data_IF_090536069586
#
_entry.id   IF_090536069586
#
_cell.length_a   1.000
_cell.length_b   1.000
_cell.length_c   1.000
_cell.angle_alpha   90.00
_cell.angle_beta   90.00
_cell.angle_gamma   90.00
#
_symmetry.space_group_name_H-M   'P 1'
#
loop_
_entity.id
_entity.type
_entity.pdbx_description
1 polymer ?
#
# COMPACT_ATOMS: atom_id res chain seq x y z
N UNK A 1 77.01 -38.20 31.02
CA UNK A 1 78.11 -37.39 32.25
C UNK A 1 77.43 -37.51 33.72
N UNK A 2 77.12 -38.36 34.42
CA UNK A 2 76.44 -38.27 36.00
C UNK A 2 75.23 -37.54 36.48
N UNK A 3 74.54 -38.66 36.90
CA UNK A 3 74.30 -39.43 37.91
C UNK A 3 73.88 -39.24 38.99
N UNK A 4 73.24 -39.92 40.12
CA UNK A 4 72.80 -40.18 41.66
C UNK A 4 71.49 -39.43 41.82
N UNK A 5 70.53 -40.10 42.14
CA UNK A 5 70.04 -41.03 43.50
C UNK A 5 69.47 -39.44 44.62
N UNK A 6 68.87 -39.78 45.45
CA UNK A 6 68.00 -40.78 46.15
C UNK A 6 67.27 -40.10 47.66
N UNK A 7 66.06 -40.32 47.83
CA UNK A 7 65.33 -40.67 49.22
C UNK A 7 65.90 -40.31 50.39
N UNK A 8 64.86 -39.48 51.65
CA UNK A 8 64.30 -40.56 52.80
C UNK A 8 63.70 -39.05 53.22
N UNK A 9 62.48 -39.19 53.82
CA UNK A 9 61.59 -39.94 54.97
C UNK A 9 61.94 -39.34 56.58
N UNK A 10 61.29 -38.77 57.52
CA UNK A 10 60.63 -38.60 58.60
C UNK A 10 61.28 -37.59 59.10
N UNK A 11 60.74 -37.18 60.44
CA UNK A 11 59.89 -37.28 61.07
C UNK A 11 59.15 -36.31 62.03
N UNK A 12 57.96 -36.06 62.27
CA UNK A 12 57.78 -35.49 63.98
C UNK A 12 56.06 -35.11 63.70
N UNK A 13 55.14 -36.44 64.41
CA UNK A 13 54.03 -36.43 65.14
C UNK A 13 53.85 -34.92 66.17
N UNK A 14 53.26 -34.57 67.02
CA UNK A 14 51.72 -34.87 66.91
C UNK A 14 51.13 -34.37 67.48
N UNK A 15 49.74 -33.59 67.30
CA UNK A 15 49.08 -32.97 68.23
C UNK A 15 47.47 -33.19 68.19
N UNK A 16 46.78 -33.94 68.53
CA UNK A 16 45.44 -34.04 69.13
C UNK A 16 44.47 -33.80 68.65
N UNK A 17 43.24 -35.03 67.95
CA UNK A 17 42.89 -34.67 67.96
C UNK A 17 41.68 -34.53 68.87
N UNK A 18 40.48 -34.02 69.03
CA UNK A 18 39.19 -33.80 69.13
C UNK A 18 38.67 -31.91 69.15
N UNK A 19 38.02 -32.11 68.69
CA UNK A 19 36.50 -31.26 68.59
C UNK A 19 35.23 -31.66 67.97
N UNK A 20 34.01 -31.63 68.60
CA UNK A 20 32.48 -32.21 68.15
C UNK A 20 32.17 -32.23 66.48
N UNK A 21 31.73 -32.52 66.06
CA UNK A 21 29.97 -32.57 65.18
C UNK A 21 29.66 -30.75 64.94
N UNK A 22 29.73 -30.68 63.87
CA UNK A 22 28.04 -30.40 63.67
C UNK A 22 28.09 -29.50 62.36
N UNK A 23 27.38 -29.58 61.54
CA UNK A 23 26.78 -29.05 60.54
C UNK A 23 27.70 -28.56 59.26
N UNK A 24 27.31 -29.30 58.02
CA UNK A 24 27.10 -28.62 56.84
C UNK A 24 26.11 -28.74 55.66
N UNK A 25 25.13 -29.34 56.02
CA UNK A 25 24.01 -29.61 55.10
C UNK A 25 23.57 -28.68 54.28
N UNK A 26 24.11 -27.44 54.15
CA UNK A 26 23.60 -26.19 53.36
C UNK A 26 24.54 -25.59 52.68
N UNK A 27 25.51 -26.54 51.96
CA UNK A 27 26.25 -25.70 50.94
C UNK A 27 25.65 -26.87 49.65
N UNK A 28 25.34 -27.57 49.56
CA UNK A 28 24.63 -28.53 48.47
C UNK A 28 23.21 -27.97 47.76
N UNK A 29 22.65 -27.65 48.79
CA UNK A 29 21.36 -26.86 48.14
C UNK A 29 21.28 -25.57 47.48
N UNK A 30 22.14 -24.72 47.95
CA UNK A 30 22.25 -23.43 47.59
C UNK A 30 23.03 -23.29 45.90
N UNK A 31 23.78 -24.27 45.24
CA UNK A 31 24.09 -24.35 44.04
C UNK A 31 23.16 -25.05 43.44
N UNK A 32 22.03 -25.49 43.84
CA UNK A 32 21.29 -26.47 43.29
C UNK A 32 20.05 -25.46 43.04
N UNK A 33 19.75 -24.44 43.71
CA UNK A 33 18.64 -23.27 43.13
C UNK A 33 19.56 -22.42 42.66
N UNK A 34 20.61 -21.95 43.13
CA UNK A 34 21.38 -21.18 41.51
C UNK A 34 21.25 -21.60 40.26
N UNK A 35 21.30 -22.99 40.25
CA UNK A 35 21.42 -23.57 38.68
C UNK A 35 20.35 -23.54 38.08
N UNK A 36 19.16 -23.54 39.19
CA UNK A 36 17.47 -23.59 38.26
C UNK A 36 17.08 -21.98 38.57
N UNK A 37 17.75 -21.41 39.31
CA UNK A 37 17.43 -19.59 38.79
C UNK A 37 17.77 -19.34 37.29
N UNK A 38 19.01 -19.51 37.09
CA UNK A 38 19.73 -19.84 35.62
C UNK A 38 19.21 -20.24 34.72
N UNK A 39 18.50 -21.28 34.98
CA UNK A 39 17.56 -22.00 33.74
C UNK A 39 16.59 -21.77 33.29
N UNK A 40 15.69 -21.34 34.71
CA UNK A 40 14.68 -20.49 34.42
C UNK A 40 14.62 -18.96 33.79
N UNK A 41 15.50 -18.38 34.23
CA UNK A 41 16.13 -17.01 33.54
C UNK A 41 16.25 -16.82 32.02
N UNK A 42 16.88 -18.02 31.69
CA UNK A 42 17.29 -18.37 30.17
C UNK A 42 16.21 -18.57 29.28
N UNK A 43 15.67 -19.78 29.99
CA UNK A 43 14.00 -20.03 29.23
C UNK A 43 12.93 -18.86 28.89
N UNK A 44 12.91 -18.24 30.38
CA UNK A 44 12.05 -17.12 29.85
C UNK A 44 12.56 -15.66 28.41
N UNK A 45 14.00 -15.96 29.12
CA UNK A 45 14.58 -14.77 27.85
C UNK A 45 14.43 -15.43 26.60
N UNK A 46 14.39 -16.76 26.18
CA UNK A 46 14.31 -17.21 24.80
C UNK A 46 13.18 -17.46 24.62
N UNK A 47 12.09 -17.99 25.04
CA UNK A 47 10.70 -17.40 24.68
C UNK A 47 9.86 -16.22 24.70
N UNK A 48 10.64 -14.77 25.31
CA UNK A 48 10.63 -13.72 24.71
C UNK A 48 11.72 -13.49 23.52
N UNK A 49 12.36 -14.10 23.56
CA UNK A 49 13.29 -13.63 22.36
C UNK A 49 12.44 -14.07 21.13
N UNK A 50 11.65 -15.52 21.08
CA UNK A 50 11.00 -16.08 20.05
C UNK A 50 10.03 -15.44 19.91
N UNK A 51 9.07 -14.78 20.49
CA UNK A 51 8.18 -13.59 21.02
C UNK A 51 8.86 -12.31 20.00
N UNK A 52 7.67 -11.77 18.70
CA UNK A 52 8.79 -10.65 18.71
C UNK A 52 9.05 -10.81 17.03
N UNK A 53 9.84 -11.88 16.81
CA UNK A 53 10.10 -12.51 15.86
C UNK A 53 8.86 -12.08 14.50
N UNK A 54 9.74 -11.32 13.39
CA UNK A 54 9.15 -11.32 12.23
C UNK A 54 8.41 -12.63 11.31
N UNK A 55 7.41 -12.66 11.25
CA UNK A 55 7.80 -13.65 10.48
C UNK A 55 6.70 -13.29 8.55
N UNK A 56 6.96 -13.50 7.30
CA UNK A 56 6.74 -12.97 6.32
C UNK A 56 6.13 -14.15 5.84
N UNK A 57 4.89 -13.91 4.71
CA UNK A 57 3.97 -14.98 4.05
C UNK A 57 3.36 -13.89 2.52
N UNK A 58 3.38 -14.44 1.55
CA UNK A 58 3.13 -13.70 0.55
C UNK A 58 2.65 -14.52 -1.24
N UNK A 59 1.48 -13.93 -0.87
CA UNK A 59 1.05 -14.56 -2.68
C UNK A 59 0.35 -14.00 -3.78
N UNK A 60 0.38 -14.57 -4.79
CA UNK A 60 -0.42 -13.55 -5.97
C UNK A 60 -1.52 -14.61 -6.56
N UNK A 61 -2.53 -14.11 -6.85
CA UNK A 61 -3.62 -14.98 -7.60
C UNK A 61 -3.80 -13.90 -9.06
N UNK A 62 -3.81 -14.73 -10.34
CA UNK A 62 -4.65 -14.08 -10.98
C UNK A 62 -6.05 -14.07 -11.48
N UNK A 63 -6.19 -12.40 -11.69
CA UNK A 63 -7.85 -12.12 -11.40
C UNK A 63 -8.17 -11.66 -12.78
N UNK A 64 -7.55 -11.31 -14.21
CA UNK A 64 -7.25 -11.54 -15.49
C UNK A 64 -9.22 -11.99 -15.83
N UNK A 65 -9.78 -11.21 -16.22
CA UNK A 65 -11.39 -11.94 -16.26
C UNK A 65 -11.10 -12.40 -18.10
N UNK A 66 -11.82 -13.80 -17.98
CA UNK A 66 -12.08 -14.64 -19.15
C UNK A 66 -12.88 -13.89 -20.20
N UNK A 67 -12.91 -14.00 -21.72
CA UNK A 67 -13.50 -13.61 -22.80
C UNK A 67 -14.82 -13.55 -22.62
N UNK A 68 -15.55 -14.67 -22.41
CA UNK A 68 -17.16 -14.65 -22.39
C UNK A 68 -17.45 -13.84 -20.78
N UNK A 69 -16.67 -13.31 -19.93
CA UNK A 69 -16.90 -12.46 -18.68
C UNK A 69 -16.99 -10.85 -18.80
N UNK A 70 -16.13 -10.84 -20.14
CA UNK A 70 -15.51 -9.43 -20.38
C UNK A 70 -17.11 -8.60 -20.51
N UNK A 71 -17.16 -7.17 -20.22
CA UNK A 71 -18.16 -6.15 -20.67
C UNK A 71 -17.48 -6.46 -22.48
N UNK A 72 -18.97 -5.55 -22.90
CA UNK A 72 -18.55 -5.58 -24.20
C UNK A 72 -17.36 -4.56 -24.57
N UNK A 73 -17.40 -3.74 -24.18
CA UNK A 73 -16.43 -3.14 -24.20
C UNK A 73 -14.68 -3.36 -24.32
N UNK A 74 -14.50 -4.01 -23.50
CA UNK A 74 -13.47 -4.88 -23.17
C UNK A 74 -13.10 -6.06 -24.15
N UNK A 75 -12.09 -6.05 -25.03
CA UNK A 75 -11.80 -6.91 -25.92
C UNK A 75 -10.95 -7.49 -26.00
N UNK A 76 -10.10 -7.40 -25.01
CA UNK A 76 -8.45 -8.16 -24.63
C UNK A 76 -8.19 -8.19 -23.07
N UNK A 77 -6.68 -8.47 -23.53
CA UNK A 77 -6.15 -8.66 -22.51
C UNK A 77 -5.10 -7.94 -23.01
N UNK A 78 -4.04 -7.18 -22.80
CA UNK A 78 -2.67 -6.52 -22.88
C UNK A 78 -2.13 -6.82 -22.25
N UNK A 79 -2.34 -7.07 -20.58
CA UNK A 79 -1.76 -7.40 -19.12
C UNK A 79 -2.07 -8.31 -18.13
N UNK A 80 -1.69 -9.29 -17.75
CA UNK A 80 -2.38 -9.66 -16.29
C UNK A 80 -2.25 -8.90 -15.03
N UNK A 81 -3.85 -9.25 -14.84
CA UNK A 81 -4.04 -8.66 -13.22
C UNK A 81 -4.48 -9.20 -12.29
N UNK A 82 -3.77 -8.69 -11.23
CA UNK A 82 -3.69 -9.61 -10.12
C UNK A 82 -4.14 -9.35 -8.60
N UNK A 83 -4.56 -10.06 -7.88
CA UNK A 83 -4.34 -9.68 -6.32
C UNK A 83 -3.16 -10.12 -6.01
N UNK A 84 -2.58 -9.52 -4.88
CA UNK A 84 -0.96 -9.47 -4.28
C UNK A 84 -1.57 -9.28 -2.35
N UNK A 85 -0.97 -10.31 -1.85
CA UNK A 85 -1.43 -10.07 -0.59
C UNK A 85 -0.10 -10.67 0.43
N UNK A 86 0.11 -9.99 1.34
CA UNK A 86 1.31 -10.41 2.48
C UNK A 86 0.85 -10.06 3.74
N UNK A 87 1.40 -11.34 4.00
CA UNK A 87 1.01 -11.32 5.47
C UNK A 87 2.23 -11.01 6.93
N UNK A 88 2.36 -10.52 7.71
CA UNK A 88 3.42 -10.15 8.30
C UNK A 88 2.77 -10.29 9.81
N UNK A 89 3.57 -11.22 10.72
CA UNK A 89 3.33 -11.49 11.88
C UNK A 89 4.69 -10.97 12.63
N UNK A 90 4.60 -11.31 14.40
CA UNK A 90 5.22 -10.75 15.34
C UNK A 90 5.29 -11.83 16.27
N UNK A 91 4.01 -13.19 15.75
CA UNK A 91 4.06 -14.21 16.78
C UNK A 91 2.89 -14.07 18.54
N UNK A 92 2.50 -12.72 17.88
CA UNK A 92 1.66 -12.38 18.98
C UNK A 92 0.43 -11.89 17.95
N UNK A 93 0.77 -11.22 17.05
CA UNK A 93 -0.24 -10.61 15.94
C UNK A 93 0.08 -10.91 14.71
N UNK A 94 -0.97 -10.32 13.96
CA UNK A 94 -0.56 -10.01 12.19
C UNK A 94 -1.28 -8.87 11.70
N UNK A 95 -0.28 -8.66 10.78
CA UNK A 95 -0.84 -7.38 9.42
C UNK A 95 -1.26 -8.43 8.31
N UNK A 96 -2.07 -7.79 7.70
CA UNK A 96 -2.55 -7.88 6.06
C UNK A 96 -2.23 -6.95 5.40
N UNK A 97 -1.89 -7.25 4.57
CA UNK A 97 -1.65 -6.04 3.20
C UNK A 97 -2.02 -7.04 2.01
N UNK A 98 -3.21 -6.02 1.15
CA UNK A 98 -4.27 -6.74 -0.13
C UNK A 98 -3.68 -5.70 -1.12
N UNK A 99 -3.11 -5.64 -2.11
CA UNK A 99 -3.37 -5.08 -3.13
C UNK A 99 -4.19 -6.15 -4.59
N UNK A 100 -5.25 -5.14 -5.08
CA UNK A 100 -6.05 -5.78 -6.40
C UNK A 100 -6.10 -4.95 -7.13
N UNK A 101 -5.42 -5.37 -8.35
CA UNK A 101 -5.54 -4.85 -9.61
C UNK A 101 -7.00 -4.25 -10.38
N UNK A 102 -7.49 -3.44 -9.97
CA UNK A 102 -9.06 -3.11 -9.97
C UNK A 102 -8.68 -1.58 -9.73
N UNK A 103 -9.89 -0.75 -10.36
CA UNK A 103 -10.49 0.59 -10.26
C UNK A 103 -10.45 1.05 -8.48
N UNK A 104 -11.43 0.24 -7.94
CA UNK A 104 -11.70 0.15 -6.43
C UNK A 104 -12.56 -0.96 -6.07
N UNK A 105 -12.37 -0.90 -4.65
CA UNK A 105 -12.64 -2.38 -3.92
C UNK A 105 -14.36 -1.63 -3.19
N UNK A 106 -15.36 -2.28 -3.01
CA UNK A 106 -16.49 -2.11 -2.65
C UNK A 106 -16.88 -2.19 -1.07
N UNK A 107 -17.26 -0.98 -0.12
CA UNK A 107 -17.84 -1.60 1.48
C UNK A 107 -17.57 -2.56 1.68
N UNK A 108 -18.81 -3.04 0.73
CA UNK A 108 -19.39 -4.47 1.56
C UNK A 108 -18.53 -5.58 0.55
N UNK A 109 -17.57 -5.38 -0.36
CA UNK A 109 -16.48 -6.26 -0.80
C UNK A 109 -15.30 -6.70 0.35
N UNK A 110 -14.80 -5.39 1.22
CA UNK A 110 -13.94 -4.78 1.57
C UNK A 110 -14.93 -5.81 3.19
N UNK A 111 -15.57 -5.43 3.39
CA UNK A 111 -16.57 -5.82 5.19
C UNK A 111 -16.41 -7.52 5.16
N UNK A 112 -16.86 -8.08 3.76
CA UNK A 112 -17.45 -9.64 3.67
C UNK A 112 -16.48 -10.47 3.72
N UNK A 113 -14.89 -10.06 3.03
CA UNK A 113 -13.41 -9.97 3.45
C UNK A 113 -13.00 -9.99 4.30
N UNK A 114 -12.98 -9.09 5.12
CA UNK A 114 -12.44 -8.44 6.86
C UNK A 114 -13.55 -9.59 7.61
N UNK A 115 -14.32 -9.73 7.28
CA UNK A 115 -15.17 -10.37 8.65
C UNK A 115 -15.06 -11.78 8.24
N UNK A 116 -14.42 -12.26 7.16
CA UNK A 116 -14.48 -13.71 7.27
C UNK A 116 -12.93 -13.69 7.51
N UNK A 117 -12.11 -13.35 7.22
CA UNK A 117 -10.79 -12.91 7.84
C UNK A 117 -10.47 -13.46 9.61
N UNK A 118 -11.57 -12.34 10.10
CA UNK A 118 -11.48 -12.30 11.59
C UNK A 118 -11.97 -14.10 11.81
N UNK A 119 -13.54 -14.42 11.48
CA UNK A 119 -14.03 -15.44 11.66
C UNK A 119 -13.05 -16.60 11.34
N UNK A 120 -12.44 -17.26 9.85
CA UNK A 120 -11.52 -17.98 9.57
C UNK A 120 -10.48 -18.15 9.84
N UNK A 121 -9.56 -17.18 10.08
CA UNK A 121 -8.51 -16.59 10.10
C UNK A 121 -7.59 -16.31 11.86
N UNK A 122 -8.75 -15.80 12.62
CA UNK A 122 -8.42 -15.33 14.09
C UNK A 122 -7.53 -14.11 13.60
N UNK A 123 -7.50 -13.27 12.81
CA UNK A 123 -6.93 -12.03 12.36
C UNK A 123 -7.97 -10.53 11.96
N UNK A 124 -7.45 -10.01 13.74
CA UNK A 124 -9.06 -8.96 13.67
C UNK A 124 -9.17 -7.65 12.39
N UNK A 125 -10.37 -7.55 12.29
CA UNK A 125 -10.59 -6.54 10.70
C UNK A 125 -9.70 -5.67 10.83
N UNK A 126 -9.06 -5.04 12.16
CA UNK A 126 -8.10 -3.78 12.16
C UNK A 126 -6.82 -3.88 11.36
N UNK A 127 -6.75 -5.08 11.46
CA UNK A 127 -5.54 -5.87 11.07
C UNK A 127 -5.40 -5.57 9.06
N UNK A 128 -6.23 -5.49 8.78
CA UNK A 128 -6.17 -5.69 7.00
C UNK A 128 -6.52 -4.06 6.54
N UNK A 129 -5.19 -4.23 5.38
CA UNK A 129 -5.10 -2.74 4.42
C UNK A 129 -5.58 -3.75 3.05
N UNK A 130 -6.75 -3.66 2.71
CA UNK A 130 -7.34 -3.69 1.89
C UNK A 130 -7.64 -2.65 0.43
N UNK A 131 -6.19 -2.74 -0.70
CA UNK A 131 -6.40 -1.52 -1.27
C UNK A 131 -6.38 -1.68 -2.65
N UNK A 132 -6.69 -0.82 -3.73
CA UNK A 132 -6.94 -1.04 -5.02
C UNK A 132 -5.79 0.08 -5.90
N UNK A 133 -5.21 -0.85 -7.01
CA UNK A 133 -4.47 -0.05 -7.65
C UNK A 133 -4.74 0.95 -8.62
N UNK A 134 -6.38 1.34 -8.21
CA UNK A 134 -6.72 2.18 -9.35
C UNK A 134 -7.03 1.87 -10.38
N UNK A 135 -6.19 1.14 -11.21
CA UNK A 135 -6.17 0.54 -12.52
C UNK A 135 -7.84 1.07 -13.52
N UNK A 136 -8.02 1.85 -14.41
CA UNK A 136 -9.24 2.43 -14.83
C UNK A 136 -9.35 1.27 -16.14
N UNK A 137 -8.76 0.14 -16.13
CA UNK A 137 -8.45 -0.55 -17.50
C UNK A 137 -8.94 -2.15 -16.53
N UNK A 138 -9.75 -2.13 -16.05
CA UNK A 138 -10.59 -3.56 -15.18
C UNK A 138 -11.98 -3.12 -15.13
N UNK A 139 -12.79 -3.94 -15.49
CA UNK A 139 -14.27 -4.33 -15.29
C UNK A 139 -14.13 -3.83 -13.14
N UNK A 140 -15.67 -3.58 -13.41
CA UNK A 140 -16.01 -3.95 -11.63
C UNK A 140 -16.17 -5.36 -11.02
N UNK A 141 -14.95 -5.42 -10.34
CA UNK A 141 -15.29 -6.82 -9.85
C UNK A 141 -15.95 -6.77 -8.71
N UNK A 142 -16.81 -7.66 -8.27
CA UNK A 142 -17.67 -7.74 -6.95
C UNK A 142 -17.94 -9.30 -6.89
N UNK A 143 -18.69 -9.22 -5.34
CA UNK A 143 -19.41 -10.69 -4.93
C UNK A 143 -18.70 -11.75 -5.11
N UNK A 144 -18.99 -12.73 -4.48
CA UNK A 144 -18.14 -13.68 -3.99
C UNK A 144 -17.32 -14.43 -4.74
N UNK A 145 -17.25 -14.29 -6.12
CA UNK A 145 -16.04 -14.84 -7.05
C UNK A 145 -14.94 -14.26 -6.49
N UNK A 146 -14.84 -12.84 -6.64
CA UNK A 146 -13.62 -11.65 -6.31
C UNK A 146 -13.12 -11.83 -4.80
N UNK A 147 -13.98 -11.83 -3.73
CA UNK A 147 -14.37 -11.98 -2.92
C UNK A 147 -13.21 -13.18 -2.18
N UNK A 148 -13.54 -14.30 -2.32
CA UNK A 148 -13.03 -15.57 -2.71
C UNK A 148 -11.77 -15.44 -3.18
N UNK A 149 -11.47 -15.05 -4.58
CA UNK A 149 -10.25 -14.77 -4.72
C UNK A 149 -8.97 -14.00 -3.74
N UNK A 150 -9.74 -12.63 -3.10
CA UNK A 150 -8.84 -11.48 -2.18
C UNK A 150 -8.27 -12.87 -1.12
N UNK A 151 -9.68 -13.57 -0.65
CA UNK A 151 -9.88 -14.40 0.78
C UNK A 151 -8.49 -15.52 0.70
N UNK A 152 -8.53 -16.11 -0.82
CA UNK A 152 -7.62 -17.45 -1.02
C UNK A 152 -6.44 -16.85 -1.01
N UNK A 153 -5.98 -15.22 -1.65
CA UNK A 153 -4.48 -14.75 -1.45
C UNK A 153 -3.89 -14.58 -0.12
N UNK A 154 -5.10 -14.56 1.06
CA UNK A 154 -4.86 -14.14 2.02
C UNK A 154 -4.21 -15.41 3.17
N UNK A 155 -4.82 -16.56 2.59
CA UNK A 155 -5.23 -17.68 3.05
C UNK A 155 -3.41 -18.61 2.54
N UNK A 156 -3.86 -18.37 1.16
CA UNK A 156 -1.97 -18.06 0.59
C UNK A 156 -0.70 -18.07 0.77
N UNK A 157 -1.08 -16.42 1.56
CA UNK A 157 0.29 -15.97 1.99
C UNK A 157 0.10 -16.00 3.67
N UNK A 158 -0.31 -16.13 4.00
CA UNK A 158 -0.85 -16.92 5.74
C UNK A 158 0.43 -18.60 5.90
N UNK A 159 -0.06 -19.18 4.70
CA UNK A 159 0.31 -20.57 4.76
C UNK A 159 2.03 -20.46 4.58
N UNK A 160 2.49 -19.42 3.75
CA UNK A 160 3.86 -19.30 3.45
C UNK A 160 4.76 -18.45 4.58
N UNK A 161 4.19 -18.39 6.10
CA UNK A 161 4.67 -17.62 6.67
C UNK A 161 6.15 -18.38 7.37
N UNK A 162 7.64 -17.39 7.01
CA UNK A 162 8.69 -17.86 7.12
C UNK A 162 9.64 -16.92 8.15
N UNK A 163 10.59 -16.85 8.93
CA UNK A 163 11.24 -16.31 9.55
C UNK A 163 12.04 -14.80 8.05
N UNK A 164 11.97 -13.95 8.80
CA UNK A 164 12.30 -12.16 8.22
C UNK A 164 12.71 -12.02 9.00
N UNK A 165 13.47 -10.82 7.94
CA UNK A 165 13.70 -9.27 8.23
C UNK A 165 12.91 -8.42 7.78
N UNK A 166 12.70 -6.68 8.13
CA UNK A 166 12.40 -6.04 7.25
C UNK A 166 13.24 -4.66 7.47
N UNK A 167 12.99 -3.77 6.60
CA UNK A 167 13.37 -2.06 6.20
C UNK A 167 12.93 -1.78 5.85
N UNK A 168 13.04 -0.08 5.75
CA UNK A 168 12.90 0.73 5.32
C UNK A 168 13.64 1.67 4.44
N UNK A 169 12.98 2.27 3.13
CA UNK A 169 14.15 2.83 2.25
C UNK A 169 12.86 3.64 1.67
N UNK A 170 13.33 4.77 1.23
CA UNK A 170 12.64 6.32 0.46
C UNK A 170 13.76 6.62 -0.86
N UNK A 171 13.08 6.66 -1.93
CA UNK A 171 13.66 7.06 -3.06
C UNK A 171 12.41 8.10 -3.82
N UNK A 172 12.89 8.45 -4.55
CA UNK A 172 11.96 9.48 -6.04
C UNK A 172 12.04 9.14 -7.14
N UNK A 173 10.55 9.23 -7.43
CA UNK A 173 10.31 9.21 -8.96
C UNK A 173 9.60 10.58 -9.34
N UNK A 174 9.64 10.85 -10.57
CA UNK A 174 9.18 12.13 -11.41
C UNK A 174 8.38 11.72 -12.43
N UNK A 175 7.71 10.48 -12.70
CA UNK A 175 6.87 9.92 -13.18
C UNK A 175 5.47 10.36 -13.12
N UNK A 176 5.18 11.33 -12.31
CA UNK A 176 3.55 11.64 -11.83
C UNK A 176 3.82 13.20 -11.96
N UNK A 177 2.49 14.02 -12.57
CA UNK A 177 2.49 15.13 -12.09
C UNK A 177 1.23 15.81 -11.50
N UNK A 178 0.81 16.63 -11.20
CA UNK A 178 -0.47 17.97 -10.50
C UNK A 178 -1.37 17.92 -12.21
N UNK A 179 -2.21 17.40 -12.06
CA UNK A 179 -3.23 17.55 -13.19
C UNK A 179 -3.73 18.47 -13.31
N UNK A 180 -4.02 19.55 -12.57
CA UNK A 180 -5.03 20.55 -12.59
C UNK A 180 -3.92 21.82 -13.17
N UNK A 181 -4.80 22.25 -13.86
CA UNK A 181 -4.27 23.69 -15.37
C UNK A 181 -5.02 24.35 -15.73
N UNK A 182 -4.99 25.88 -15.98
CA UNK A 182 -5.11 26.85 -16.57
C UNK A 182 -5.29 26.51 -18.41
N UNK A 183 -6.44 26.21 -19.05
CA UNK A 183 -6.21 25.87 -20.28
C UNK A 183 -6.20 27.56 -20.89
N UNK A 184 -5.24 27.72 -21.84
CA UNK A 184 -4.47 28.70 -22.42
C UNK A 184 -5.87 29.05 -23.61
N UNK A 185 -6.94 28.76 -23.99
CA UNK A 185 -7.67 29.09 -24.68
C UNK A 185 -8.86 29.24 -24.42
N UNK A 186 -9.31 28.82 -23.19
CA UNK A 186 -10.76 29.60 -22.17
C UNK A 186 -10.34 30.05 -21.36
N UNK A 187 -9.19 30.10 -20.67
CA UNK A 187 -8.87 30.98 -19.48
C UNK A 187 -9.36 30.10 -18.47
N UNK A 188 -10.57 28.57 -18.77
CA UNK A 188 -11.00 27.88 -17.28
C UNK A 188 -9.69 26.56 -17.06
N UNK A 189 -10.58 26.51 -15.75
CA UNK A 189 -9.95 25.01 -14.85
C UNK A 189 -9.80 24.07 -15.85
N UNK A 190 -8.44 23.25 -16.05
CA UNK A 190 -8.37 21.97 -17.09
C UNK A 190 -7.69 20.81 -16.88
N UNK A 191 -8.08 19.51 -17.10
CA UNK A 191 -7.03 18.72 -17.17
C UNK A 191 -5.49 18.93 -17.70
N UNK A 192 -4.76 18.70 -17.44
CA UNK A 192 -4.14 18.88 -18.03
C UNK A 192 -2.16 19.31 -17.41
N UNK A 193 -0.98 18.82 -17.67
CA UNK A 193 0.72 18.27 -16.72
C UNK A 193 0.53 20.33 -16.45
N UNK A 194 0.32 20.23 -14.69
CA UNK A 194 0.88 21.64 -14.59
C UNK A 194 1.94 21.18 -13.43
N UNK A 195 3.25 21.72 -13.83
CA UNK A 195 4.40 21.13 -14.09
C UNK A 195 4.67 22.23 -12.64
N UNK A 196 4.35 23.17 -12.37
CA UNK A 196 4.30 24.50 -11.03
C UNK A 196 3.64 23.93 -10.17
N UNK A 197 2.41 22.90 -10.04
CA UNK A 197 2.02 22.26 -9.01
C UNK A 197 1.85 21.31 -8.04
N UNK A 198 1.93 21.48 -7.06
CA UNK A 198 2.13 20.22 -5.82
C UNK A 198 2.12 18.93 -6.35
N UNK A 199 3.16 18.02 -6.04
CA UNK A 199 3.42 16.78 -6.82
C UNK A 199 3.95 16.49 -5.40
N UNK A 200 3.95 14.86 -4.82
CA UNK A 200 4.44 13.67 -4.33
C UNK A 200 5.68 12.92 -5.29
N UNK A 201 6.66 13.14 -4.95
CA UNK A 201 8.14 12.76 -5.57
C UNK A 201 8.41 11.38 -4.71
N UNK A 202 7.48 11.15 -3.55
CA UNK A 202 8.61 10.32 -2.73
C UNK A 202 8.43 8.78 -2.93
N UNK A 203 9.01 8.13 -3.22
CA UNK A 203 8.82 6.35 -3.53
C UNK A 203 8.73 5.87 -1.86
N UNK A 204 8.19 5.23 -1.32
CA UNK A 204 8.33 4.58 0.23
C UNK A 204 8.35 3.13 0.17
N UNK A 205 9.53 2.35 0.37
CA UNK A 205 9.63 0.79 0.31
C UNK A 205 10.02 0.07 1.37
N UNK A 206 8.71 -0.83 1.59
CA UNK A 206 9.30 -1.82 2.38
C UNK A 206 9.49 -2.91 2.33
N UNK A 207 10.66 -3.74 2.45
CA UNK A 207 11.86 -4.79 2.12
C UNK A 207 11.21 -5.83 3.26
N UNK A 208 10.79 -7.00 2.51
CA UNK A 208 10.82 -8.27 3.70
C UNK A 208 11.51 -9.09 3.11
N UNK A 209 12.72 -9.78 3.70
CA UNK A 209 13.64 -10.99 3.59
C UNK A 209 13.72 -11.52 4.57
N UNK A 210 13.86 -13.05 3.76
CA UNK A 210 14.37 -14.00 4.94
C UNK A 210 15.77 -13.98 5.56
N UNK A 211 15.73 -14.75 6.49
CA UNK A 211 17.08 -14.72 7.23
C UNK A 211 18.41 -14.86 6.31
N UNK A 212 18.41 -15.21 5.39
CA UNK A 212 19.19 -15.17 3.73
C UNK A 212 19.49 -14.05 3.43
N UNK A 213 18.80 -13.20 3.28
CA UNK A 213 19.10 -12.34 3.01
C UNK A 213 17.94 -12.30 1.04
N UNK A 214 17.03 -13.30 0.94
CA UNK A 214 16.62 -13.64 -0.41
C UNK A 214 14.75 -12.77 -0.39
N UNK A 215 14.31 -12.01 -1.43
CA UNK A 215 13.56 -11.05 -0.86
C UNK A 215 11.87 -12.09 -0.98
N UNK A 216 11.35 -11.70 -0.24
CA UNK A 216 10.10 -12.47 0.08
C UNK A 216 8.90 -11.74 0.12
N UNK A 217 9.07 -9.99 0.02
CA UNK A 217 7.61 -9.77 -0.43
C UNK A 217 8.18 -8.15 -0.56
N UNK A 218 7.99 -7.14 -1.31
CA UNK A 218 8.20 -5.62 -1.49
C UNK A 218 7.08 -4.70 -1.64
N UNK A 219 6.74 -4.04 -0.33
CA UNK A 219 5.46 -2.95 -0.18
C UNK A 219 6.06 -1.40 -0.54
N UNK A 220 5.44 -0.87 -1.79
CA UNK A 220 6.02 0.49 -1.86
C UNK A 220 4.68 1.18 -2.75
N UNK A 221 5.17 2.45 -1.74
CA UNK A 221 3.46 3.37 -2.15
C UNK A 221 4.73 4.97 -2.82
N UNK A 222 3.32 5.10 -4.03
CA UNK A 222 3.80 6.42 -5.13
C UNK A 222 2.39 6.98 -5.47
N UNK A 223 2.63 8.11 -5.21
CA UNK A 223 0.98 8.53 -6.00
C UNK A 223 0.80 9.01 -7.84
N UNK A 224 0.22 8.27 -8.33
CA UNK A 224 0.29 8.36 -9.66
C UNK A 224 -1.05 7.87 -10.13
N UNK A 225 -2.09 7.77 -10.84
CA UNK A 225 -3.30 7.81 -11.33
C UNK A 225 -3.03 6.69 -12.66
N UNK A 226 -3.70 5.68 -12.17
CA UNK A 226 -3.12 4.45 -13.21
C UNK A 226 -4.23 4.38 -14.19
N UNK A 227 -3.92 5.60 -15.18
CA UNK A 227 -5.30 6.21 -16.34
C UNK A 227 -4.65 5.92 -17.96
N UNK A 228 -3.21 5.51 -18.12
CA UNK A 228 -2.92 5.04 -19.22
C UNK A 228 -3.61 4.53 -20.41
N UNK A 229 -4.17 3.58 -19.95
CA UNK A 229 -4.87 2.24 -20.80
C UNK A 229 -5.56 2.52 -20.87
N UNK A 230 -6.46 3.43 -20.01
CA UNK A 230 -7.73 4.03 -20.37
C UNK A 230 -8.75 3.69 -21.03
N UNK A 231 -8.34 4.21 -22.41
CA UNK A 231 -8.91 3.76 -23.44
C UNK A 231 -8.54 3.45 -24.87
N UNK A 232 -7.48 1.79 -24.01
CA UNK A 232 -7.50 1.16 -25.00
C UNK A 232 -8.17 -0.64 -25.39
N UNK A 233 -9.36 -0.45 -24.22
CA UNK A 233 -10.69 -1.32 -23.66
C UNK A 233 -10.18 -2.62 -23.30
N UNK A 234 -8.89 -2.53 -23.02
CA UNK A 234 -8.04 -3.89 -23.09
C UNK A 234 -7.91 -4.03 -21.73
N UNK A 235 -7.81 -5.07 -20.53
CA UNK A 235 -7.50 -5.53 -19.12
C UNK A 235 -6.08 -5.04 -19.18
N UNK A 236 -5.73 -4.52 -18.29
CA UNK A 236 -4.69 -4.21 -17.38
C UNK A 236 -4.62 -3.74 -16.02
N UNK A 237 -3.26 -3.91 -15.67
CA UNK A 237 -2.73 -2.97 -14.27
C UNK A 237 -2.24 -1.66 -14.38
N UNK A 238 -1.99 -1.74 -15.95
CA UNK A 238 -1.76 0.21 -16.05
C UNK A 238 0.25 0.14 -15.06
N UNK A 239 0.72 1.34 -14.77
CA UNK A 239 1.80 1.80 -14.31
C UNK A 239 1.56 0.78 -12.89
N UNK A 240 0.84 0.91 -11.70
CA UNK A 240 0.93 -0.35 -10.95
C UNK A 240 1.59 -2.09 -11.30
N UNK A 241 0.50 -2.27 -11.93
CA UNK A 241 0.87 -3.48 -12.59
C UNK A 241 1.83 -3.97 -13.21
N UNK A 242 2.50 -2.99 -13.95
CA UNK A 242 3.86 -2.98 -14.73
C UNK A 242 4.81 -2.51 -13.98
N UNK A 243 4.81 -2.13 -12.92
CA UNK A 243 5.94 -1.82 -11.78
C UNK A 243 6.17 -3.13 -11.37
N UNK A 244 5.13 -3.85 -10.82
CA UNK A 244 5.07 -4.68 -9.90
C UNK A 244 5.67 -6.28 -11.14
N UNK A 245 5.45 -6.15 -11.67
CA UNK A 245 5.70 -7.00 -12.77
C UNK A 245 7.34 -7.01 -12.85
N UNK A 246 7.45 -5.12 -13.19
CA UNK A 246 8.74 -5.26 -13.71
C UNK A 246 10.03 -5.66 -12.70
N UNK A 247 9.54 -5.13 -11.28
CA UNK A 247 10.31 -5.64 -10.03
C UNK A 247 10.36 -7.03 -9.62
N UNK A 248 9.43 -7.80 -9.37
CA UNK A 248 9.02 -9.03 -9.54
C UNK A 248 9.99 -9.83 -10.59
N UNK A 249 10.27 -9.78 -11.93
CA UNK A 249 11.16 -10.50 -12.90
C UNK A 249 12.07 -10.11 -12.39
N UNK A 250 12.52 -8.76 -12.24
CA UNK A 250 13.65 -8.94 -11.56
C UNK A 250 15.00 -9.37 -10.81
N UNK A 251 13.82 -9.70 -9.88
CA UNK A 251 14.08 -10.36 -8.67
C UNK A 251 13.90 -12.07 -8.90
N UNK A 252 13.91 -12.25 -9.64
CA UNK A 252 13.61 -13.80 -9.73
C UNK A 252 12.67 -14.49 -9.58
N UNK A 253 11.31 -13.74 -9.57
CA UNK A 253 9.41 -13.75 -9.95
C UNK A 253 9.19 -14.69 -8.71
N UNK A 254 9.82 -15.02 -7.62
CA UNK A 254 9.10 -15.41 -6.75
C UNK A 254 8.60 -14.44 -5.83
N UNK A 255 9.02 -13.65 -5.43
CA UNK A 255 9.00 -11.99 -4.33
C UNK A 255 7.77 -11.74 -5.22
N UNK A 256 6.87 -11.10 -4.01
CA UNK A 256 5.74 -10.13 -4.23
C UNK A 256 5.65 -9.11 -4.27
N UNK A 257 6.06 -7.80 -5.50
CA UNK A 257 5.77 -6.89 -5.39
C UNK A 257 4.45 -6.08 -4.98
N UNK A 258 4.01 -5.53 -3.89
CA UNK A 258 2.74 -4.93 -3.79
C UNK A 258 2.70 -3.72 -4.24
N UNK A 259 1.92 -3.19 -4.58
CA UNK A 259 1.78 -1.48 -4.47
C UNK A 259 0.43 -1.01 -3.63
N UNK A 260 1.01 -0.02 -3.10
CA UNK A 260 0.13 0.78 -1.79
C UNK A 260 0.12 2.46 -3.33
N UNK A 261 -1.53 2.78 -3.05
CA UNK A 261 -1.73 3.82 -3.71
C UNK A 261 -1.30 5.00 -2.87
N UNK A 262 -0.80 5.60 -3.71
CA UNK A 262 -0.18 7.42 -2.97
C UNK A 262 -1.62 8.17 -2.79
N UNK A 263 -1.41 9.38 -2.06
CA UNK A 263 -3.03 10.23 -2.55
C UNK A 263 -2.88 11.03 -4.56
N UNK A 264 -3.07 10.16 -5.53
CA UNK A 264 -3.55 10.78 -6.39
C UNK A 264 -4.51 10.76 -7.17
N UNK A 265 -5.61 11.82 -6.22
CA UNK A 265 -6.85 12.66 -6.72
C UNK A 265 -6.61 13.34 -7.43
N UNK A 266 -5.29 14.39 -7.21
CA UNK A 266 -4.77 15.47 -8.55
C UNK A 266 -3.23 15.02 -8.93
N UNK A 267 -3.02 13.70 -8.86
CA UNK A 267 -1.57 13.05 -9.79
C UNK A 267 -1.79 12.41 -11.06
N UNK A 268 -1.58 12.75 -12.44
CA UNK A 268 -1.60 11.85 -13.67
C UNK A 268 0.17 11.12 -13.69
N UNK A 269 -0.08 10.57 -14.46
CA UNK A 269 1.59 10.21 -15.43
C UNK A 269 1.84 11.59 -15.87
N UNK A 270 3.01 12.11 -15.65
CA UNK A 270 3.67 13.21 -16.51
C UNK A 270 3.04 13.25 -18.16
N UNK A 271 3.58 12.36 -18.76
CA UNK A 271 3.89 12.04 -19.84
C UNK A 271 2.18 11.43 -20.44
N UNK A 272 0.98 12.03 -20.60
CA UNK A 272 -0.37 11.73 -21.18
C UNK A 272 -0.85 12.01 -22.31
N UNK A 273 0.54 12.49 -23.64
CA UNK A 273 -0.16 12.60 -24.73
C UNK A 273 -0.90 12.12 -25.42
N UNK A 274 -0.83 10.78 -25.95
CA UNK A 274 -1.76 10.00 -26.97
C UNK A 274 -3.05 9.90 -25.96
N UNK A 275 -3.52 10.06 -24.67
CA UNK A 275 -4.68 9.82 -24.13
C UNK A 275 -5.58 11.61 -24.87
N UNK A 276 -4.56 12.57 -24.76
CA UNK A 276 -5.34 13.51 -25.06
C UNK A 276 -5.66 13.74 -26.69
N UNK A 277 -4.41 13.05 -27.56
CA UNK A 277 -4.55 12.97 -29.16
C UNK A 277 -6.56 11.97 -29.66
N UNK A 278 -6.59 10.98 -28.83
CA UNK A 278 -7.15 10.16 -28.60
C UNK A 278 -9.16 10.39 -28.60
N UNK A 279 -8.51 11.65 -27.31
CA UNK A 279 -9.84 12.43 -27.00
C UNK A 279 -10.19 13.53 -28.07
N UNK A 280 -8.90 14.34 -28.40
CA UNK A 280 -9.28 15.35 -29.52
C UNK A 280 -9.97 14.61 -30.72
N UNK A 281 -9.59 13.25 -31.51
CA UNK A 281 -10.20 12.48 -32.28
C UNK A 281 -11.78 12.26 -32.24
N UNK A 282 -11.95 11.76 -31.06
CA UNK A 282 -12.88 11.36 -30.22
C UNK A 282 -14.25 12.67 -30.51
N UNK A 283 -13.88 13.76 -29.82
CA UNK A 283 -14.11 15.42 -29.69
C UNK A 283 -14.80 15.38 -31.17
N UNK A 284 -13.77 15.45 -32.17
CA UNK A 284 -13.92 15.76 -33.75
C UNK A 284 -15.50 14.74 -34.32
N UNK A 285 -15.24 13.50 -34.34
CA UNK A 285 -15.54 12.50 -34.30
C UNK A 285 -17.44 12.73 -34.48
N UNK A 286 -17.89 13.00 -32.77
CA UNK A 286 -19.28 13.25 -32.12
C UNK A 286 -19.33 14.73 -33.26
N UNK A 287 -18.70 15.57 -32.70
CA UNK A 287 -18.75 17.18 -33.58
C UNK A 287 -19.18 17.16 -34.98
N UNK A 288 -18.69 15.95 -35.66
CA UNK A 288 -19.43 15.86 -37.04
C UNK A 288 -21.10 15.13 -37.34
N UNK A 289 -21.57 14.87 -36.15
CA UNK A 289 -22.67 13.96 -35.97
C UNK A 289 -23.69 14.88 -35.21
N UNK A 290 -23.09 15.94 -34.86
CA UNK A 290 -23.90 17.40 -33.83
C UNK A 290 -23.78 16.90 -32.72
N UNK A 291 -23.28 16.34 -32.11
CA UNK A 291 -22.96 15.92 -30.86
C UNK A 291 -21.58 16.92 -30.32
N UNK A 292 -21.90 17.86 -29.29
CA UNK A 292 -20.61 18.42 -28.61
C UNK A 292 -20.40 17.51 -26.94
N UNK A 293 -18.84 17.10 -26.99
CA UNK A 293 -18.49 16.09 -25.92
C UNK A 293 -17.54 16.72 -25.24
N UNK A 294 -16.74 17.75 -25.58
CA UNK A 294 -15.43 19.03 -25.83
C UNK A 294 -15.11 18.86 -24.08
N UNK A 295 -16.66 18.77 -23.23
CA UNK A 295 -16.80 18.93 -21.92
C UNK A 295 -16.88 17.58 -21.09
N UNK A 296 -17.05 16.34 -21.83
CA UNK A 296 -17.56 15.39 -21.65
C UNK A 296 -16.89 14.34 -21.63
N UNK A 297 -16.44 12.94 -21.08
CA UNK A 297 -15.59 11.97 -21.49
C UNK A 297 -16.18 10.57 -21.08
N UNK A 298 -16.78 10.10 -22.42
CA UNK A 298 -17.13 8.61 -22.45
C UNK A 298 -15.97 8.00 -21.91
N UNK A 299 -16.76 6.29 -21.37
CA UNK A 299 -15.91 5.54 -20.65
C UNK A 299 -15.09 4.97 -21.77
N UNK A 300 -13.92 4.44 -21.56
CA UNK A 300 -13.07 3.98 -22.53
C UNK A 300 -13.08 4.41 -23.43
N UNK A 301 -12.33 3.76 -24.97
CA UNK A 301 -12.37 3.92 -25.91
C UNK A 301 -13.84 4.08 -26.58
N UNK A 302 -14.91 3.99 -26.16
CA UNK A 302 -16.15 4.30 -26.84
C UNK A 302 -16.01 5.70 -27.85
N UNK A 303 -16.70 5.19 -28.78
CA UNK A 303 -16.60 5.97 -29.63
C UNK A 303 -15.74 6.14 -30.97
N UNK A 304 -14.63 5.94 -30.35
CA UNK A 304 -13.08 6.04 -31.09
C UNK A 304 -13.65 4.23 -32.00
N UNK A 305 -13.19 5.17 -33.63
CA UNK A 305 -12.80 4.59 -34.56
C UNK A 305 -11.77 3.05 -34.56
N UNK A 306 -11.95 1.91 -33.76
CA UNK A 306 -10.83 1.14 -33.81
C UNK A 306 -10.30 0.41 -34.88
N UNK A 307 -10.78 0.91 -35.98
CA UNK A 307 -10.01 0.46 -37.25
C UNK A 307 -9.39 1.96 -37.94
N UNK A 308 -9.67 2.63 -37.48
CA UNK A 308 -8.49 4.39 -38.27
C UNK A 308 -7.38 3.93 -37.49
N UNK A 309 -6.15 3.43 -38.43
CA UNK A 309 -4.70 3.40 -38.19
C UNK A 309 -4.05 4.60 -37.37
N UNK A 310 -4.79 5.76 -36.77
CA UNK A 310 -3.83 6.79 -36.29
C UNK A 310 -4.67 6.46 -35.14
N UNK A 311 -5.75 6.05 -34.93
CA UNK A 311 -6.49 5.44 -33.48
C UNK A 311 -5.39 4.27 -32.95
N UNK A 312 -4.94 3.36 -33.86
CA UNK A 312 -4.74 1.90 -33.44
C UNK A 312 -3.09 2.51 -33.01
N UNK A 313 -2.59 3.32 -33.50
CA UNK A 313 -1.44 3.36 -33.29
C UNK A 313 -1.38 4.28 -31.84
N UNK A 314 -2.11 4.86 -31.51
CA UNK A 314 -1.89 5.91 -30.51
C UNK A 314 -2.88 4.88 -29.01
N UNK A 315 -3.04 4.15 -28.94
CA UNK A 315 -3.49 2.94 -28.53
C UNK A 315 -2.74 1.90 -27.97
N UNK A 316 -1.65 1.43 -28.97
CA UNK A 316 -0.38 1.27 -29.10
C UNK A 316 0.91 1.31 -28.51
N UNK A 317 0.57 3.23 -28.31
CA UNK A 317 1.86 3.99 -27.83
C UNK A 317 1.30 4.09 -26.18
N UNK A 318 -0.11 4.01 -25.90
CA UNK A 318 -0.31 3.91 -24.26
C UNK A 318 0.07 2.55 -23.90
N UNK A 319 0.07 1.62 -24.48
CA UNK A 319 0.56 0.48 -24.04
C UNK A 319 2.30 0.44 -23.92
N UNK A 320 2.85 1.16 -24.83
CA UNK A 320 4.16 1.48 -24.42
C UNK A 320 4.93 2.32 -23.32
N UNK A 321 4.13 3.35 -23.58
CA UNK A 321 4.22 4.33 -22.24
C UNK A 321 3.42 3.83 -20.90
N UNK A 322 3.35 3.12 -20.83
CA UNK A 322 2.56 2.50 -19.47
C UNK A 322 3.79 0.95 -19.38
N UNK A 323 4.87 0.64 -19.71
CA UNK A 323 5.35 -0.32 -20.19
C UNK A 323 6.71 0.53 -19.36
N UNK A 324 6.98 2.14 -20.34
CA UNK A 324 8.07 2.94 -20.10
C UNK A 324 7.87 3.30 -18.55
N UNK A 325 6.80 3.71 -18.46
CA UNK A 325 6.69 4.26 -16.79
C UNK A 325 6.73 3.85 -15.53
N UNK A 326 6.13 2.34 -15.69
CA UNK A 326 6.22 0.94 -14.84
C UNK A 326 7.65 0.46 -14.71
N UNK A 327 8.44 0.62 -15.93
CA UNK A 327 10.04 0.28 -15.50
C UNK A 327 11.12 1.34 -15.01
N UNK A 328 10.69 2.92 -14.99
CA UNK A 328 11.22 3.88 -14.53
C UNK A 328 10.44 3.64 -12.87
N UNK A 329 9.75 3.84 -12.84
CA UNK A 329 9.17 3.39 -10.96
C UNK A 329 9.76 2.31 -10.49
N UNK A 330 9.81 1.45 -11.13
CA UNK A 330 10.40 -0.20 -11.04
C UNK A 330 11.80 -0.01 -10.13
N UNK A 331 12.63 0.66 -11.44
CA UNK A 331 14.00 1.19 -11.41
C UNK A 331 14.15 1.65 -10.38
N UNK A 332 13.42 2.76 -9.69
CA UNK A 332 13.48 3.87 -8.51
C UNK A 332 13.36 2.70 -7.38
N UNK A 333 12.31 1.93 -7.27
CA UNK A 333 12.04 1.12 -6.33
C UNK A 333 13.43 0.12 -6.14
N UNK A 334 14.21 -0.79 -7.22
CA UNK A 334 15.04 -1.21 -6.79
C UNK A 334 16.24 -0.57 -6.78
N UNK A 335 16.80 0.54 -7.04
CA UNK A 335 17.77 1.53 -6.53
C UNK A 335 17.34 1.73 -4.99
N UNK A 336 16.19 2.10 -4.54
CA UNK A 336 16.21 2.15 -3.25
C UNK A 336 16.73 1.06 -2.67
N UNK A 337 16.24 -0.23 -2.89
CA UNK A 337 16.29 -1.20 -2.47
C UNK A 337 18.20 -1.92 -2.03
N UNK A 338 18.76 -0.71 -3.25
CA UNK A 338 20.24 -1.14 -3.44
C UNK A 338 20.67 -0.32 -2.43
N UNK A 339 20.36 0.74 -2.51
CA UNK A 339 21.03 2.07 -1.74
C UNK A 339 20.42 2.68 -1.23
N UNK A 340 19.08 2.76 -0.57
CA UNK A 340 18.46 3.85 0.22
C UNK A 340 17.75 2.65 1.14
N UNK A 341 18.39 1.71 1.69
CA UNK A 341 17.52 1.07 2.58
C UNK A 341 18.00 0.96 4.23
N UNK A 342 17.68 1.29 5.11
CA UNK A 342 17.75 1.57 6.54
C UNK A 342 18.33 0.16 6.88
N UNK A 343 18.65 -0.42 8.30
CA UNK A 343 19.25 -0.79 8.47
C UNK A 343 17.91 -2.42 9.30
N UNK A 344 18.10 -3.25 8.49
CA UNK A 344 17.09 -4.28 8.40
C UNK A 344 17.18 -4.77 10.19
N UNK A 345 15.74 -5.15 10.55
CA UNK A 345 15.21 -5.31 11.76
C UNK A 345 14.79 -6.69 11.65
N UNK A 346 14.58 -8.17 12.86
CA UNK A 346 13.80 -9.35 12.55
C UNK A 346 12.77 -8.88 13.81
N UNK A 347 12.69 -8.04 14.62
CA UNK A 347 11.43 -7.71 15.12
C UNK A 347 10.65 -6.54 15.25
N UNK A 348 9.52 -6.63 14.94
CA UNK A 348 8.28 -5.47 14.62
C UNK A 348 7.26 -4.97 16.00
N UNK A 349 6.42 -4.45 16.36
CA UNK A 349 5.19 -4.40 16.99
C UNK A 349 4.58 -4.20 16.11
N UNK A 350 3.27 -4.77 16.21
CA UNK A 350 2.19 -4.89 14.98
C UNK A 350 1.12 -4.90 15.41
N UNK A 351 0.33 -3.69 14.65
CA UNK A 351 -0.81 -3.28 15.24
C UNK A 351 -1.43 -2.50 14.29
N UNK A 352 -3.21 -2.16 14.68
CA UNK A 352 -4.10 -1.89 13.73
C UNK A 352 -5.48 -1.45 14.43
N UNK A 353 -6.10 -0.53 13.96
CA UNK A 353 -6.97 0.32 14.51
C UNK A 353 -8.08 1.66 13.08
N UNK A 354 -9.08 1.10 13.28
CA UNK A 354 -9.89 2.16 12.47
C UNK A 354 -10.61 2.64 13.27
N UNK A 355 -11.31 4.00 12.08
CA UNK A 355 -12.64 4.31 12.76
C UNK A 355 -12.78 5.50 11.71
N UNK A 356 -14.12 6.22 11.79
CA UNK A 356 -15.28 6.67 10.62
C UNK A 356 -15.18 8.34 10.94
N UNK A 357 -14.92 9.44 10.33
CA UNK A 357 -15.25 10.82 10.50
C UNK A 357 -16.30 11.28 9.28
N UNK A 358 -16.80 12.23 9.88
CA UNK A 358 -18.19 12.79 9.44
C UNK A 358 -18.00 13.91 9.28
N UNK A 359 -18.40 13.95 7.41
CA UNK A 359 -18.09 15.58 6.86
C UNK A 359 -19.48 16.24 6.36
N UNK A 360 -19.94 17.16 6.28
CA UNK A 360 -21.33 17.68 5.55
C UNK A 360 -20.99 17.42 4.30
N UNK A 361 -22.18 16.80 3.16
CA UNK A 361 -22.09 16.78 2.38
C UNK A 361 -23.04 17.48 1.16
N UNK A 362 -22.57 17.33 -0.16
CA UNK A 362 -23.21 18.60 -1.05
C UNK A 362 -23.04 17.79 -2.24
N UNK A 363 -24.31 17.81 -3.02
CA UNK A 363 -24.79 17.59 -4.31
C UNK A 363 -24.81 18.48 -5.01
N UNK A 364 -24.12 17.59 -6.47
CA UNK A 364 -24.04 19.10 -8.03
C UNK A 364 -25.19 19.03 -8.23
N UNK A 365 -26.21 20.23 -8.89
CA UNK A 365 -27.67 20.41 -9.69
C UNK A 365 -27.06 21.00 -11.03
N UNK A 366 -25.93 21.62 -11.60
CA UNK A 366 -25.13 21.54 -13.00
C UNK A 366 -24.37 20.38 -13.18
N UNK A 367 -24.03 20.86 -14.88
CA UNK A 367 -23.63 19.20 -15.38
C UNK A 367 -22.25 20.03 -15.89
N UNK A 368 -21.36 19.32 -15.66
CA UNK A 368 -20.23 19.04 -16.64
C UNK A 368 -19.11 19.02 -15.93
N UNK A 369 -17.81 18.58 -16.97
CA UNK A 369 -16.37 18.47 -16.28
C UNK A 369 -15.54 19.10 -15.44
N UNK A 370 -15.44 20.50 -15.79
CA UNK A 370 -14.35 21.53 -15.67
C UNK A 370 -14.36 22.83 -15.95
N UNK A 371 -13.82 23.86 -15.78
CA UNK A 371 -13.84 25.07 -16.56
C UNK A 371 -14.70 25.60 -16.39
N UNK A 372 -15.76 25.82 -15.18
CA UNK A 372 -17.02 26.26 -15.01
C UNK A 372 -17.53 26.56 -13.49
N UNK A 373 -18.36 27.29 -12.95
CA UNK A 373 -18.54 27.04 -11.72
C UNK A 373 -19.65 25.76 -11.61
N UNK A 374 -19.66 25.36 -10.51
CA UNK A 374 -20.41 23.98 -9.71
C UNK A 374 -21.36 25.23 -8.76
N UNK A 375 -23.01 24.53 -9.55
CA UNK A 375 -23.86 24.82 -8.55
C UNK A 375 -24.44 23.53 -7.52
N UNK A 376 -24.39 23.47 -6.01
CA UNK A 376 -24.44 23.15 -4.75
C UNK A 376 -25.88 23.02 -4.32
N UNK A 377 -26.37 21.63 -3.60
CA UNK A 377 -26.98 21.76 -2.40
C UNK A 377 -26.90 21.35 -1.47
N UNK A 378 -27.02 21.68 -0.35
CA UNK A 378 -26.59 20.84 1.01
C UNK A 378 -27.25 19.18 0.93
N UNK A 379 -26.26 18.16 1.26
CA UNK A 379 -26.77 16.53 0.88
C UNK A 379 -26.27 16.12 2.12
N UNK A 380 -26.91 15.00 2.70
CA UNK A 380 -26.41 14.11 4.29
C UNK A 380 -25.13 13.63 4.02
N UNK A 381 -24.46 14.21 5.15
CA UNK A 381 -23.12 13.94 5.63
C UNK A 381 -22.53 12.83 5.24
N UNK A 382 -21.47 12.69 4.63
CA UNK A 382 -20.47 11.57 4.41
C UNK A 382 -19.38 11.13 5.28
N UNK A 383 -19.58 9.84 5.64
CA UNK A 383 -19.05 8.70 6.62
C UNK A 383 -17.23 8.59 5.52
N UNK A 384 -16.43 8.39 5.62
CA UNK A 384 -14.93 8.61 5.61
C UNK A 384 -14.39 7.09 6.68
N UNK A 385 -13.84 6.43 6.20
CA UNK A 385 -13.20 5.53 6.43
C UNK A 385 -11.55 5.82 6.77
N UNK A 386 -11.03 5.63 8.08
CA UNK A 386 -9.65 5.44 8.28
C UNK A 386 -9.21 4.49 9.27
N UNK A 387 -8.04 3.97 8.28
CA UNK A 387 -7.76 3.22 9.10
C UNK A 387 -5.72 3.14 9.71
N UNK A 388 -5.40 2.28 10.30
CA UNK A 388 -3.76 2.63 10.93
C UNK A 388 -3.39 1.02 10.76
N UNK A 389 -2.57 0.96 10.15
CA UNK A 389 -1.45 -0.26 10.25
C UNK A 389 0.11 0.12 10.53
N UNK A 390 0.88 -0.24 11.94
CA UNK A 390 1.47 -0.06 12.13
C UNK A 390 2.52 -1.56 12.27
N UNK A 391 3.78 -1.37 11.47
CA UNK A 391 4.86 -2.25 11.55
C UNK A 391 5.78 -1.85 12.04
N UNK A 392 6.37 -2.16 12.89
CA UNK A 392 7.54 -1.53 13.94
C UNK A 392 7.60 0.32 14.19
N UNK A 393 8.28 1.23 13.24
CA UNK A 393 8.14 2.32 13.21
C UNK A 393 7.79 2.98 12.03
N UNK A 394 6.94 1.71 11.18
CA UNK A 394 6.01 2.18 10.08
C UNK A 394 4.70 2.41 10.19
N UNK A 395 4.07 3.56 10.14
CA UNK A 395 2.47 3.70 9.92
C UNK A 395 1.94 4.37 8.49
N UNK A 396 1.23 2.89 7.97
CA UNK A 396 0.44 2.89 6.88
C UNK A 396 -1.03 3.55 7.28
N UNK A 397 -0.91 4.63 6.76
CA UNK A 397 -2.48 5.61 7.38
C UNK A 397 -3.44 5.55 5.84
N UNK A 398 -4.79 4.54 6.09
CA UNK A 398 -5.47 4.25 5.25
C UNK A 398 -6.56 5.06 4.90
N UNK A 399 -6.88 5.48 3.60
CA UNK A 399 -8.48 6.37 3.35
C UNK A 399 -8.91 5.80 2.22
N UNK A 400 -10.56 5.46 2.68
CA UNK A 400 -11.25 4.79 1.66
C UNK A 400 -11.84 5.80 0.26
N UNK A 401 -10.86 6.66 -0.01
CA UNK A 401 -11.60 7.61 -1.24
C UNK A 401 -10.79 8.39 -1.40
N UNK A 402 -10.66 8.53 -3.06
CA UNK A 402 -9.52 9.33 -3.95
C UNK A 402 -9.30 10.45 -3.12
N UNK A 403 -8.32 10.90 -2.90
CA UNK A 403 -7.86 11.53 -2.27
C UNK A 403 -6.44 12.90 -2.34
N UNK A 404 -6.24 14.18 -2.22
CA UNK A 404 -5.44 14.95 -2.97
C UNK A 404 -4.22 15.07 -2.50
N UNK A 405 -2.95 15.26 -3.17
CA UNK A 405 -1.78 14.49 -2.55
C UNK A 405 -1.29 15.66 -1.14
N UNK A 406 -1.67 17.19 -1.28
CA UNK A 406 -1.69 17.69 -0.32
C UNK A 406 -2.00 17.62 1.12
N UNK A 407 -2.98 16.59 0.99
CA UNK A 407 -3.52 15.90 2.31
C UNK A 407 -2.44 14.97 3.26
N UNK A 408 -2.00 13.78 2.25
CA UNK A 408 -0.89 12.96 2.24
C UNK A 408 0.19 13.44 2.65
N UNK A 409 0.43 14.74 2.10
CA UNK A 409 2.05 15.45 2.23
C UNK A 409 1.80 16.26 3.71
N UNK A 410 0.37 16.52 4.07
CA UNK A 410 0.08 17.01 5.26
C UNK A 410 0.37 16.13 6.51
N UNK A 411 -0.41 15.12 6.28
CA UNK A 411 -0.11 14.20 7.42
C UNK A 411 1.03 13.38 7.55
N UNK A 412 1.94 13.38 6.04
CA UNK A 412 3.39 12.73 6.53
C UNK A 412 3.76 14.01 7.40
N UNK A 413 4.16 15.25 6.79
CA UNK A 413 4.56 16.25 7.77
C UNK A 413 4.13 16.27 9.71
N UNK A 414 3.17 15.83 9.47
CA UNK A 414 2.54 15.64 10.74
C UNK A 414 2.80 14.93 11.91
N UNK A 415 2.55 13.72 11.44
CA UNK A 415 3.15 12.46 11.85
C UNK A 415 4.42 12.29 12.57
N UNK A 416 4.39 12.08 13.99
CA UNK A 416 5.61 11.79 14.70
C UNK A 416 6.30 10.79 14.20
N UNK A 417 6.27 10.63 12.83
CA UNK A 417 6.91 8.98 12.60
C UNK A 417 7.60 9.16 11.53
N UNK A 418 8.91 8.91 11.30
CA UNK A 418 9.63 9.18 9.77
C UNK A 418 9.04 8.39 8.57
N UNK A 419 8.50 7.13 9.12
CA UNK A 419 8.04 6.23 8.48
C UNK A 419 6.66 6.21 8.28
N UNK A 420 6.08 7.07 7.91
CA UNK A 420 4.76 7.43 7.81
C UNK A 420 3.90 7.95 5.89
N UNK A 421 3.26 6.76 5.55
CA UNK A 421 2.88 7.14 4.56
C UNK A 421 1.05 6.31 4.30
N UNK A 422 0.65 7.55 2.96
CA UNK A 422 -0.85 7.60 2.76
C UNK A 422 -1.10 6.55 1.75
N UNK A 423 -2.04 5.47 2.00
CA UNK A 423 -2.62 4.84 0.89
C UNK A 423 -3.97 4.87 1.29
N UNK A 424 -4.52 5.63 0.12
CA UNK A 424 -5.88 5.75 -0.82
C UNK A 424 -6.28 4.64 -1.09
N UNK A 425 -7.76 4.80 -1.49
CA UNK A 425 -8.08 3.52 -1.99
C UNK A 425 -8.46 2.40 -0.89
N UNK A 426 -8.52 2.26 0.34
CA UNK A 426 -7.77 1.23 1.53
C UNK A 426 -9.28 1.46 2.43
N UNK A 427 -9.65 0.07 2.24
CA UNK A 427 -10.48 -0.70 3.30
C UNK A 427 -12.17 -0.37 2.70
N UNK A 428 -12.16 0.10 1.73
CA UNK A 428 -13.62 0.12 1.33
C UNK A 428 -13.54 1.22 -0.17
N UNK A 429 -14.86 2.06 -0.43
CA UNK A 429 -15.40 3.36 -1.19
C UNK A 429 -16.10 4.34 -0.81
N UNK A 430 -15.34 5.46 0.24
CA UNK A 430 -16.65 5.95 0.44
C UNK A 430 -17.10 7.08 -0.73
N UNK A 431 -18.40 7.15 -1.01
CA UNK A 431 -19.22 7.75 -2.01
C UNK A 431 -18.97 9.28 -1.77
N UNK A 432 -17.62 9.63 -1.68
CA UNK A 432 -16.93 11.41 -1.87
C UNK A 432 -16.82 12.18 -3.01
N UNK A 433 -16.49 10.97 -4.18
CA UNK A 433 -16.41 11.26 -5.46
C UNK A 433 -14.55 11.88 -4.81
N UNK A 434 -14.18 12.83 -5.19
CA UNK A 434 -12.76 13.08 -4.48
C UNK A 434 -12.87 14.37 -3.50
N UNK A 435 -11.74 13.83 -2.84
CA UNK A 435 -11.37 14.86 -1.82
C UNK A 435 -10.09 15.81 -1.69
N UNK A 436 -10.71 16.92 -2.31
CA UNK A 436 -9.82 18.29 -2.30
C UNK A 436 -9.33 18.34 -1.01
N UNK A 437 -8.33 18.99 -0.86
CA UNK A 437 -7.66 19.94 0.24
C UNK A 437 -8.51 21.23 0.45
N UNK A 438 -8.14 22.14 1.22
CA UNK A 438 -9.32 23.01 1.65
C UNK A 438 -9.14 24.24 0.67
N UNK A 439 -7.75 24.23 0.14
CA UNK A 439 -7.50 25.77 -0.79
C UNK A 439 -7.43 25.15 -2.38
N UNK A 440 -8.44 24.38 -2.54
CA UNK A 440 -8.10 23.42 -3.85
C UNK A 440 -10.25 24.21 -4.07
N UNK A 441 -10.79 23.96 -2.76
CA UNK A 441 -12.29 24.35 -3.42
C UNK A 441 -12.70 25.37 -4.11
N UNK A 442 -12.04 26.55 -4.79
CA UNK A 442 -11.89 27.46 -4.97
C UNK A 442 -11.47 27.02 -6.87
N UNK A 443 -11.33 25.63 -6.81
CA UNK A 443 -10.69 25.33 -8.65
C UNK A 443 -11.88 24.82 -8.77
N UNK A 444 -12.04 25.27 -10.19
CA UNK A 444 -13.06 24.46 -11.21
C UNK A 444 -12.83 23.59 -11.72
N UNK A 445 -11.90 22.63 -11.48
CA UNK A 445 -11.24 21.46 -11.78
C UNK A 445 -12.81 20.14 -11.51
N UNK A 446 -11.97 19.05 -12.36
CA UNK A 446 -13.05 17.79 -12.71
C UNK A 446 -13.56 17.01 -10.84
N UNK A 447 -12.43 17.50 -9.94
CA UNK A 447 -12.23 16.57 -9.10
C UNK A 447 -13.08 17.46 -7.75
N UNK A 448 -12.57 18.48 -8.17
CA UNK A 448 -13.30 19.51 -6.98
C UNK A 448 -14.73 19.47 -7.38
N UNK A 449 -15.53 20.11 -8.73
CA UNK A 449 -16.28 19.66 -8.75
C UNK A 449 -17.29 18.74 -8.89
N UNK A 450 -16.41 17.04 -8.81
CA UNK A 450 -17.07 15.66 -8.34
C UNK A 450 -17.47 15.88 -7.07
N UNK A 451 -16.53 16.50 -6.10
CA UNK A 451 -16.47 16.10 -4.43
C UNK A 451 -18.14 16.15 -4.17
N UNK A 452 -18.23 15.71 -3.67
CA UNK A 452 -19.59 15.36 -3.18
C UNK A 452 -19.74 15.93 -0.97
N UNK A 453 -18.49 16.30 -0.78
CA UNK A 453 -17.75 17.04 0.68
C UNK A 453 -17.98 18.51 0.64
N UNK A 454 -18.42 19.50 1.51
CA UNK A 454 -18.21 20.48 1.81
C UNK A 454 -16.97 21.03 2.22
N UNK A 455 -16.48 22.31 1.82
CA UNK A 455 -14.77 22.43 1.89
C UNK A 455 -15.28 22.79 3.78
N UNK A 456 -13.54 22.75 3.91
CA UNK A 456 -12.92 22.98 5.26
C UNK A 456 -13.31 22.23 6.41
N UNK A 457 -13.30 20.18 5.63
CA UNK A 457 -13.81 19.70 6.94
C UNK A 457 -12.94 18.88 6.24
N UNK A 458 -13.04 18.32 5.24
CA UNK A 458 -12.22 16.71 5.20
C UNK A 458 -10.32 16.43 5.13
N UNK A 459 -10.19 17.53 4.81
CA UNK A 459 -8.49 17.59 5.19
C UNK A 459 -8.17 17.74 6.45
N UNK A 460 -8.60 17.96 7.70
CA UNK A 460 -8.58 18.63 8.89
C UNK A 460 -9.01 17.47 9.26
N UNK A 461 -10.31 16.71 8.84
CA UNK A 461 -10.79 15.50 9.83
C UNK A 461 -10.10 14.13 9.29
N UNK A 462 -9.32 14.05 8.06
CA UNK A 462 -8.46 12.72 7.68
C UNK A 462 -6.88 12.63 8.42
N UNK A 463 -6.78 14.02 8.44
CA UNK A 463 -5.10 14.29 8.95
C UNK A 463 -5.13 14.48 10.52
N UNK A 464 -6.36 14.65 11.40
CA UNK A 464 -6.25 14.83 12.79
C UNK A 464 -6.68 13.14 13.13
N UNK A 465 -7.77 12.55 12.44
CA UNK A 465 -7.88 11.45 12.95
C UNK A 465 -6.89 10.03 12.36
N UNK A 466 -6.08 10.39 11.34
CA UNK A 466 -4.95 9.38 11.08
C UNK A 466 -3.87 9.61 12.31
N UNK A 467 -3.74 11.21 13.15
CA UNK A 467 -2.75 11.38 13.70
C UNK A 467 -3.28 10.62 15.26
N UNK A 468 -4.83 10.61 15.59
CA UNK A 468 -5.23 10.10 16.68
C UNK A 468 -5.36 8.75 16.65
N UNK A 469 -5.08 7.82 15.70
CA UNK A 469 -5.15 6.73 15.15
C UNK A 469 -3.70 5.86 15.38
N UNK A 470 -2.81 7.02 15.32
CA UNK A 470 -1.19 6.56 15.67
C UNK A 470 -1.31 6.55 17.23
N UNK A 471 -1.85 7.28 18.08
CA UNK A 471 -1.77 7.42 19.52
C UNK A 471 -2.28 6.01 20.04
N UNK A 472 -3.59 5.66 19.14
CA UNK A 472 -4.19 4.04 19.29
C UNK A 472 -3.26 3.18 19.54
N UNK A 473 -2.67 3.42 18.21
CA UNK A 473 -1.56 2.01 18.19
C UNK A 473 -0.36 1.62 18.56
N UNK A 474 0.06 3.03 19.77
CA UNK A 474 1.30 3.10 20.42
C UNK A 474 1.00 2.57 21.82
N UNK A 475 -0.65 2.91 21.94
CA UNK A 475 -0.90 1.93 23.70
C UNK A 475 -0.62 0.19 23.69
#
# INVERSE_FOLDING_TARGET
MNNIEAQKLSKSNSIVARWCRKSNLHAVSVVIVALSFVSVSATAHEEHAVKNLLRVGASKIDISVASEKRPDLINGINDHTFVRAIVIGNGETKAVLVTADVGGIRTETWSNVSQRMERELSIPVDQLALMATHTHSMPRLSGKQFEDQIFTAIQLALSKLEPAEMAWGEGQSYINVNRNTIDKKTNGWWEGPNYDGPSDKTVSVMAFNDLKGKPIAIVYNYAVHAVLNGMMDKISGDIPGASSRYIESYLGGDVIALWSEGAAGDQNPIFFQQTYDLREIRIKDYAKKGKDISNAMPPGGMGLDKKNPRVVLLMDQQAQMTVSMGQMLGEEVLHTLRSNMERPRKTAVIDGASMSVECPGRTRTNKGRAGYSGAYVESDPVAIKLSMIRIGQTMIGGVDAEVFNMIAQRFKRESPYKHSMMSTLTNGWAPTGYIPNDAAFGYETFEVLSSRLQPGCAESAIVNGLLDLIEVVEE
#
